data_IF_649741553638
#
_entry.id   IF_649741553638
#
_cell.length_a   1.000
_cell.length_b   1.000
_cell.length_c   1.000
_cell.angle_alpha   90.00
_cell.angle_beta   90.00
_cell.angle_gamma   90.00
#
_symmetry.space_group_name_H-M   'P 1'
#
loop_
_entity.id
_entity.type
_entity.pdbx_description
1 polymer ?
#
# COMPACT_ATOMS: atom_id res chain seq x y z
N UNK A 1 -5.90 1.72 -8.76
CA UNK A 1 -6.29 0.85 -8.61
C UNK A 1 -4.91 0.08 -8.02
N UNK A 2 -5.89 -0.64 -6.75
CA UNK A 2 -4.47 -1.51 -5.93
C UNK A 2 -4.21 -2.68 -6.33
N UNK A 3 -2.77 -3.58 -6.88
CA UNK A 3 -2.37 -4.41 -6.81
C UNK A 3 -1.66 -4.94 -5.70
N UNK A 4 -1.63 -6.35 -4.74
CA UNK A 4 -1.01 -6.46 -3.84
C UNK A 4 -0.24 -7.53 -4.86
N UNK A 5 0.93 -8.13 -4.70
CA UNK A 5 1.59 -9.21 -5.43
C UNK A 5 2.46 -9.86 -4.19
N UNK A 6 2.40 -11.19 -4.38
CA UNK A 6 3.43 -11.80 -2.81
C UNK A 6 4.46 -12.86 -3.65
N UNK A 7 5.87 -12.46 -3.60
CA UNK A 7 6.97 -13.00 -3.89
C UNK A 7 7.48 -13.40 -2.83
N UNK A 8 6.90 -15.01 -2.31
CA UNK A 8 7.82 -15.05 -1.26
C UNK A 8 7.53 -14.98 0.08
N UNK A 9 8.37 -14.32 0.55
CA UNK A 9 8.55 -13.61 2.32
C UNK A 9 8.42 -12.09 1.91
N UNK A 10 8.50 -11.39 0.10
CA UNK A 10 8.12 -9.88 0.10
C UNK A 10 6.62 -10.07 -0.47
N UNK A 11 6.34 -8.72 -0.13
CA UNK A 11 4.62 -8.05 -0.80
C UNK A 11 5.08 -7.11 -1.78
N UNK A 12 4.51 -7.11 -2.80
CA UNK A 12 4.51 -5.42 -3.81
C UNK A 12 3.36 -4.71 -3.71
N UNK A 13 3.25 -3.71 -2.98
CA UNK A 13 1.87 -3.20 -3.19
C UNK A 13 2.12 -1.94 -4.24
N UNK A 14 1.04 -2.12 -5.23
CA UNK A 14 1.35 -1.12 -6.10
C UNK A 14 -0.13 -0.41 -6.89
N UNK A 15 -0.43 0.78 -6.47
CA UNK A 15 -1.08 2.19 -6.79
C UNK A 15 -1.29 2.39 -8.20
N UNK A 16 -1.86 2.40 -8.93
CA UNK A 16 -2.30 3.12 -10.33
C UNK A 16 -3.38 4.24 -10.52
N UNK A 17 -3.20 5.23 -10.68
CA UNK A 17 -4.56 6.43 -10.89
C UNK A 17 -3.92 7.36 -11.60
N UNK A 18 -4.82 7.67 -13.09
CA UNK A 18 -4.70 8.88 -13.14
C UNK A 18 -3.25 8.93 -14.39
N UNK A 19 -2.37 7.60 -14.78
CA UNK A 19 -1.76 7.43 -15.64
C UNK A 19 -0.05 7.51 -14.24
N UNK A 20 -0.44 7.84 -13.18
CA UNK A 20 0.60 7.60 -12.31
C UNK A 20 0.59 6.53 -11.71
N UNK A 21 1.85 6.23 -10.87
CA UNK A 21 1.93 4.71 -10.58
C UNK A 21 2.26 4.90 -9.42
N UNK A 22 2.44 4.82 -7.76
CA UNK A 22 2.98 4.28 -6.64
C UNK A 22 3.32 2.77 -6.34
N UNK A 23 5.03 2.64 -6.11
CA UNK A 23 5.55 1.25 -5.90
C UNK A 23 5.76 1.60 -4.24
N UNK A 24 5.75 0.18 -3.41
CA UNK A 24 6.59 -0.37 -2.59
C UNK A 24 6.81 -1.66 -2.39
N UNK A 25 7.73 -2.22 -2.20
CA UNK A 25 8.46 -3.71 -1.93
C UNK A 25 8.74 -3.97 -0.88
N UNK A 26 8.62 -4.44 0.67
CA UNK A 26 9.05 -4.93 1.73
C UNK A 26 8.75 -6.79 2.13
N UNK A 27 9.42 -6.85 2.90
CA UNK A 27 8.89 -8.34 3.51
C UNK A 27 7.87 -8.24 4.37
N UNK A 28 6.96 -9.22 4.03
CA UNK A 28 5.42 -9.70 4.63
C UNK A 28 5.05 -9.71 6.40
N UNK A 29 6.17 -9.86 6.66
CA UNK A 29 6.61 -9.66 8.11
C UNK A 29 6.45 -8.13 8.88
N UNK A 30 7.04 -7.54 8.15
CA UNK A 30 7.03 -6.31 8.61
C UNK A 30 5.98 -5.38 7.49
N UNK A 31 4.72 -5.49 7.67
CA UNK A 31 3.56 -4.93 6.89
C UNK A 31 3.60 -3.48 7.15
N UNK A 32 4.16 -2.64 8.45
CA UNK A 32 3.37 -2.05 8.83
C UNK A 32 4.72 -0.80 8.57
N UNK A 33 5.91 -1.49 8.24
CA UNK A 33 7.01 -0.32 7.36
C UNK A 33 6.98 -0.47 6.66
N UNK A 34 6.06 -1.56 5.36
CA UNK A 34 5.95 -1.18 3.95
C UNK A 34 4.89 -0.71 3.82
N UNK A 35 3.71 -0.20 4.76
CA UNK A 35 2.35 0.39 4.63
C UNK A 35 3.34 1.68 4.62
N UNK A 36 4.02 2.41 5.54
CA UNK A 36 4.62 3.25 5.85
C UNK A 36 5.21 3.96 4.54
N UNK A 37 6.14 3.09 3.78
CA UNK A 37 6.99 3.39 2.52
C UNK A 37 6.21 3.57 1.05
N UNK A 38 4.87 2.63 1.65
CA UNK A 38 3.58 2.77 0.38
C UNK A 38 2.97 4.61 0.30
N UNK A 39 2.39 4.63 1.70
CA UNK A 39 2.14 5.77 2.10
C UNK A 39 2.92 7.29 1.82
N UNK A 40 4.50 7.04 1.63
CA UNK A 40 5.73 7.85 1.43
C UNK A 40 5.48 7.89 0.10
N UNK A 41 5.51 6.81 -1.01
CA UNK A 41 5.90 7.12 -2.20
C UNK A 41 3.99 7.55 -3.42
N UNK A 42 2.86 7.54 -2.66
CA UNK A 42 1.79 7.42 -3.26
C UNK A 42 2.12 9.60 -2.52
N UNK A 43 2.27 9.75 -1.70
CA UNK A 43 2.73 10.96 -1.59
C UNK A 43 3.40 12.09 -1.99
N UNK A 44 4.06 11.25 -2.93
CA UNK A 44 5.73 11.85 -3.65
C UNK A 44 4.87 12.21 -4.99
N UNK A 45 3.92 10.81 -5.64
CA UNK A 45 3.62 10.71 -6.99
C UNK A 45 2.28 11.64 -6.84
N UNK A 46 1.84 12.71 -5.53
CA UNK A 46 1.10 13.34 -5.72
C UNK A 46 -0.53 12.65 -5.47
N UNK A 47 -0.32 11.45 -4.70
CA UNK A 47 -1.74 10.90 -4.66
C UNK A 47 -2.45 12.14 -3.74
N UNK A 48 -4.20 11.99 -3.65
CA UNK A 48 -4.48 13.13 -2.48
C UNK A 48 -4.41 12.03 -1.16
N UNK A 49 -4.87 13.15 -0.29
CA UNK A 49 -5.49 11.92 1.12
C UNK A 49 -6.40 10.69 0.91
N UNK A 50 -7.52 11.03 -0.10
CA UNK A 50 -8.37 10.32 -0.01
C UNK A 50 -7.66 8.75 -1.26
N UNK A 51 -7.31 9.44 -2.34
CA UNK A 51 -6.59 8.13 -2.58
C UNK A 51 -5.94 6.92 -1.35
N UNK A 52 -5.12 7.89 -0.92
CA UNK A 52 -4.21 6.88 0.00
C UNK A 52 -5.14 6.13 0.97
N UNK A 53 -5.82 6.84 2.14
CA UNK A 53 -6.88 6.51 3.10
C UNK A 53 -7.71 5.21 1.98
N UNK A 54 -7.88 5.41 0.90
CA UNK A 54 -8.39 4.27 -0.24
C UNK A 54 -7.59 2.89 -0.22
N UNK A 55 -6.56 3.55 -0.94
CA UNK A 55 -5.66 2.17 -1.21
C UNK A 55 -5.23 1.66 0.27
N UNK A 56 -4.92 2.23 1.27
CA UNK A 56 -4.70 1.78 2.35
C UNK A 56 -5.68 0.76 2.64
N UNK A 57 -6.85 1.29 2.98
CA UNK A 57 -7.99 0.17 3.19
C UNK A 57 -7.99 -1.20 2.39
N UNK A 58 -7.67 -0.91 1.21
CA UNK A 58 -7.60 -1.82 0.23
C UNK A 58 -6.53 -2.86 0.10
N UNK A 59 -5.22 -2.64 0.75
CA UNK A 59 -4.19 -3.08 1.15
C UNK A 59 -4.71 -4.09 3.01
N UNK A 60 -5.69 -3.46 3.51
CA UNK A 60 -5.78 -4.40 4.48
C UNK A 60 -7.00 -5.22 4.36
N UNK A 61 -7.91 -5.03 3.60
CA UNK A 61 -8.71 -6.07 3.29
C UNK A 61 -8.20 -7.24 2.66
N UNK A 62 -6.92 -7.23 1.49
CA UNK A 62 -6.43 -8.10 0.95
C UNK A 62 -5.52 -8.39 1.76
N UNK A 63 -4.95 -8.35 3.03
CA UNK A 63 -3.32 -8.96 3.67
C UNK A 63 -4.03 -9.25 4.73
N UNK A 64 -5.68 -8.96 5.11
CA UNK A 64 -5.88 -9.31 6.24
C UNK A 64 -5.57 -8.48 7.38
N UNK A 65 -5.06 -7.56 6.83
CA UNK A 65 -4.55 -6.64 8.27
C UNK A 65 -5.20 -5.67 8.81
N UNK A 66 -5.89 -5.56 9.71
CA UNK A 66 -7.02 -4.46 10.48
C UNK A 66 -5.84 -3.50 11.16
N UNK A 67 -5.81 -2.21 11.48
CA UNK A 67 -5.85 -1.64 11.63
C UNK A 67 -6.58 -1.39 13.22
N UNK A 68 -6.07 -1.74 14.05
CA UNK A 68 -6.51 -1.58 15.69
C UNK A 68 -7.25 -0.68 16.05
N UNK A 69 -8.30 0.07 15.46
CA UNK A 69 -9.48 0.95 16.08
C UNK A 69 -8.92 0.86 17.80
N UNK A 70 -8.17 1.89 18.10
CA UNK A 70 -8.01 2.20 19.33
C UNK A 70 -9.24 3.16 19.66
#
# INVERSE_FOLDING_TARGET
MLKVEQQGAFLRLVYAKGGREAVAIGPASDLPTLLGLFVAQMAREGFSLEDICTALREVGEKTGFKPTSS
#
